data_IF_331795037944
#
_entry.id   IF_331795037944
#
_cell.length_a   1.000
_cell.length_b   1.000
_cell.length_c   1.000
_cell.angle_alpha   90.00
_cell.angle_beta   90.00
_cell.angle_gamma   90.00
#
_symmetry.space_group_name_H-M   'P 1'
#
loop_
_entity.id
_entity.type
_entity.pdbx_description
1 polymer ?
#
# COMPACT_ATOMS: atom_id res chain seq x y z
N UNK A 1 45.81 -39.41 3.79
CA UNK A 1 46.54 -38.76 4.35
C UNK A 1 45.97 -37.29 4.96
N UNK A 2 45.99 -37.26 6.26
CA UNK A 2 45.53 -35.62 6.98
C UNK A 2 46.49 -35.06 6.18
N UNK A 3 45.53 -33.68 5.93
CA UNK A 3 46.45 -32.52 5.80
C UNK A 3 47.23 -31.72 7.07
N UNK A 4 47.17 -31.87 8.08
CA UNK A 4 47.91 -31.63 9.07
C UNK A 4 49.26 -32.16 9.06
N UNK A 5 50.36 -31.10 9.39
CA UNK A 5 51.63 -31.35 9.56
C UNK A 5 51.43 -32.25 10.58
N UNK A 6 52.01 -33.73 10.54
CA UNK A 6 52.71 -34.04 11.44
C UNK A 6 53.58 -33.55 12.49
N UNK A 7 54.89 -33.19 11.76
CA UNK A 7 55.50 -32.07 12.35
C UNK A 7 55.37 -30.95 13.48
N UNK A 8 54.08 -30.60 13.49
CA UNK A 8 53.36 -29.62 14.41
C UNK A 8 53.03 -30.26 15.43
N UNK A 9 52.94 -31.59 15.93
CA UNK A 9 52.87 -33.03 16.73
C UNK A 9 53.86 -33.07 17.34
N UNK A 10 55.25 -33.04 16.72
CA UNK A 10 56.41 -33.22 17.75
C UNK A 10 57.13 -31.74 18.32
N UNK A 11 56.39 -30.95 17.67
CA UNK A 11 57.07 -29.45 18.41
C UNK A 11 55.81 -29.44 19.45
N UNK A 12 54.84 -29.83 19.54
CA UNK A 12 54.30 -29.51 20.91
C UNK A 12 54.72 -30.56 21.79
N UNK A 13 55.10 -31.55 21.38
CA UNK A 13 55.81 -32.66 22.46
C UNK A 13 56.67 -32.43 22.95
N UNK A 14 57.95 -31.75 21.95
CA UNK A 14 59.44 -30.86 22.41
C UNK A 14 58.61 -30.16 23.59
N UNK A 15 57.64 -28.90 23.37
CA UNK A 15 57.52 -28.00 24.57
C UNK A 15 57.09 -28.95 25.70
N UNK A 16 56.97 -30.26 26.00
CA UNK A 16 56.39 -31.04 26.94
C UNK A 16 57.74 -31.76 27.47
N UNK A 17 58.39 -31.35 26.51
CA UNK A 17 59.42 -32.26 27.05
C UNK A 17 60.03 -34.15 26.37
N UNK A 18 59.04 -34.32 25.82
CA UNK A 18 58.80 -35.14 25.12
C UNK A 18 60.21 -34.90 24.17
N UNK A 19 61.26 -36.16 23.73
CA UNK A 19 62.17 -35.51 23.13
C UNK A 19 61.91 -36.88 21.52
N UNK A 20 61.45 -38.15 22.28
CA UNK A 20 61.55 -39.17 21.06
C UNK A 20 59.81 -39.41 21.22
N UNK A 21 59.14 -39.65 19.97
CA UNK A 21 57.46 -40.06 19.44
C UNK A 21 57.98 -40.93 18.48
N UNK A 22 57.10 -41.77 18.64
CA UNK A 22 56.69 -42.43 17.72
C UNK A 22 56.16 -42.34 16.29
N UNK A 23 56.51 -42.29 14.78
CA UNK A 23 56.10 -41.71 14.09
C UNK A 23 54.40 -42.95 13.88
N UNK A 24 54.24 -44.00 14.09
CA UNK A 24 52.78 -44.41 14.05
C UNK A 24 51.86 -43.40 15.10
N UNK A 25 52.23 -42.88 16.21
CA UNK A 25 51.64 -42.16 17.05
C UNK A 25 51.20 -40.89 16.62
N UNK A 26 52.39 -40.37 15.79
CA UNK A 26 52.19 -38.45 15.59
C UNK A 26 51.00 -38.93 14.22
N UNK A 27 51.10 -39.66 13.25
CA UNK A 27 50.52 -39.62 11.94
C UNK A 27 49.17 -40.13 12.34
N UNK A 28 48.66 -40.62 13.45
CA UNK A 28 47.11 -40.90 14.33
C UNK A 28 46.86 -39.57 15.36
N UNK A 29 47.75 -39.18 15.59
CA UNK A 29 47.01 -38.12 16.33
C UNK A 29 47.07 -36.85 15.60
N UNK A 30 47.56 -37.13 14.13
CA UNK A 30 47.42 -35.82 13.16
C UNK A 30 46.30 -36.36 12.97
N UNK A 31 45.78 -37.28 12.56
CA UNK A 31 44.31 -37.51 12.15
C UNK A 31 43.51 -36.90 13.44
N UNK A 32 43.71 -37.58 14.80
CA UNK A 32 42.29 -37.10 15.41
C UNK A 32 42.10 -35.41 15.21
N UNK A 33 43.29 -34.86 15.78
CA UNK A 33 43.42 -33.42 15.58
C UNK A 33 42.47 -32.56 14.41
N UNK A 34 42.81 -33.10 13.17
CA UNK A 34 42.07 -32.96 12.20
C UNK A 34 40.51 -33.21 11.95
N UNK A 35 40.31 -33.95 12.27
CA UNK A 35 39.23 -34.85 13.38
C UNK A 35 38.52 -33.35 14.30
N UNK A 36 39.21 -33.23 15.21
CA UNK A 36 38.52 -32.51 16.05
C UNK A 36 38.14 -30.94 15.72
N UNK A 37 39.10 -30.16 14.90
CA UNK A 37 39.37 -29.00 14.20
C UNK A 37 37.96 -29.35 12.94
N UNK A 38 37.59 -30.48 12.57
CA UNK A 38 36.04 -30.36 11.38
C UNK A 38 34.75 -30.50 12.40
N UNK A 39 35.05 -31.04 13.68
CA UNK A 39 34.00 -30.52 13.96
C UNK A 39 33.39 -29.91 14.72
N UNK A 40 34.43 -28.87 15.56
CA UNK A 40 34.27 -27.78 15.96
C UNK A 40 34.14 -26.54 14.84
N UNK A 41 34.39 -26.73 13.29
CA UNK A 41 33.86 -26.08 12.45
C UNK A 41 32.38 -25.66 11.68
N UNK A 42 32.07 -27.59 11.64
CA UNK A 42 31.32 -27.66 11.39
C UNK A 42 29.96 -27.32 12.29
N UNK A 43 29.94 -27.66 13.52
CA UNK A 43 29.09 -26.40 14.66
C UNK A 43 29.16 -24.98 14.21
N UNK A 44 30.17 -24.44 14.42
CA UNK A 44 30.50 -23.13 14.06
C UNK A 44 29.72 -22.65 12.55
N UNK A 45 29.30 -23.45 12.04
CA UNK A 45 28.67 -23.11 10.80
C UNK A 45 27.59 -23.07 10.33
N UNK A 46 27.05 -24.33 11.47
CA UNK A 46 25.41 -24.31 12.02
C UNK A 46 25.23 -22.85 13.23
N UNK A 47 26.02 -22.49 13.52
CA UNK A 47 25.61 -21.01 14.40
C UNK A 47 26.06 -19.75 13.53
N UNK A 48 26.88 -19.85 12.09
CA UNK A 48 26.85 -18.70 11.14
C UNK A 48 26.17 -18.90 10.28
N UNK A 49 24.98 -19.74 10.21
CA UNK A 49 24.06 -20.12 9.23
C UNK A 49 22.88 -20.07 10.11
N UNK A 50 22.62 -20.25 11.59
CA UNK A 50 21.48 -19.57 12.04
C UNK A 50 21.55 -18.47 12.55
N UNK A 51 22.38 -17.55 12.52
CA UNK A 51 22.73 -16.10 12.31
C UNK A 51 22.51 -15.35 11.20
N UNK A 52 21.97 -16.37 9.81
CA UNK A 52 21.63 -16.02 8.72
C UNK A 52 23.19 -14.73 8.01
N UNK A 53 24.29 -15.37 8.54
CA UNK A 53 25.37 -14.71 7.87
C UNK A 53 26.12 -15.63 6.77
N UNK A 54 26.93 -15.06 6.00
CA UNK A 54 28.13 -15.77 5.32
C UNK A 54 29.31 -15.91 5.78
N UNK A 55 29.62 -15.28 6.75
CA UNK A 55 31.33 -14.87 6.74
C UNK A 55 31.02 -15.67 8.76
N UNK A 56 31.80 -16.24 8.87
CA UNK A 56 32.34 -16.96 9.70
C UNK A 56 32.87 -15.76 10.76
N UNK A 57 32.56 -15.57 12.16
CA UNK A 57 32.87 -14.83 12.87
C UNK A 57 33.61 -15.79 14.61
N UNK A 58 34.50 -14.85 14.92
CA UNK A 58 35.00 -15.54 16.37
C UNK A 58 34.39 -16.06 17.26
N UNK A 59 32.90 -15.17 17.28
CA UNK A 59 31.85 -15.58 18.19
C UNK A 59 31.37 -17.26 17.86
N UNK A 60 31.30 -17.60 16.29
CA UNK A 60 30.48 -18.86 16.24
C UNK A 60 31.09 -19.90 16.82
N UNK A 61 32.97 -19.74 16.81
CA UNK A 61 33.93 -20.99 17.11
C UNK A 61 33.61 -20.99 18.78
N UNK A 62 33.61 -19.92 19.04
CA UNK A 62 33.43 -19.87 20.61
C UNK A 62 32.20 -20.54 21.47
N UNK A 63 31.32 -20.04 20.51
CA UNK A 63 29.79 -20.96 20.87
C UNK A 63 30.12 -22.22 20.83
N UNK A 64 30.68 -22.94 19.63
CA UNK A 64 30.60 -23.88 19.32
C UNK A 64 31.30 -24.67 19.93
N UNK A 65 32.90 -24.40 20.30
CA UNK A 65 33.37 -24.51 21.99
C UNK A 65 32.85 -25.17 23.06
N UNK A 66 31.80 -24.34 23.52
CA UNK A 66 30.91 -24.06 24.63
C UNK A 66 30.14 -25.36 24.39
N UNK A 67 29.72 -25.17 23.16
CA UNK A 67 28.82 -26.90 22.92
C UNK A 67 29.23 -28.10 22.94
N UNK A 68 30.42 -28.36 22.43
CA UNK A 68 31.81 -29.27 22.56
C UNK A 68 31.69 -29.22 23.69
N UNK A 69 31.65 -28.63 24.82
CA UNK A 69 32.28 -28.56 26.40
C UNK A 69 33.31 -28.35 26.19
N UNK A 70 34.61 -27.91 25.67
CA UNK A 70 35.58 -27.39 25.36
C UNK A 70 35.95 -26.29 25.73
N UNK A 71 37.24 -25.60 26.44
CA UNK A 71 37.50 -24.87 27.14
C UNK A 71 37.40 -23.72 26.70
N UNK A 72 36.92 -22.47 27.07
CA UNK A 72 37.02 -21.15 26.11
C UNK A 72 38.30 -20.59 25.49
N UNK A 73 38.30 -20.43 24.63
CA UNK A 73 39.61 -19.27 23.96
C UNK A 73 39.56 -17.86 24.32
N UNK A 74 40.43 -17.17 25.21
CA UNK A 74 40.35 -15.86 25.41
C UNK A 74 41.21 -15.23 24.67
N UNK A 75 41.09 -13.58 24.54
CA UNK A 75 41.99 -12.42 23.47
C UNK A 75 41.75 -12.79 21.80
N UNK A 76 40.50 -13.87 21.57
CA UNK A 76 40.64 -13.44 20.47
C UNK A 76 39.44 -12.43 19.60
N UNK A 77 39.40 -11.11 19.13
CA UNK A 77 38.56 -10.09 18.73
C UNK A 77 38.69 -9.80 16.88
N UNK A 78 37.57 -9.71 16.44
CA UNK A 78 37.54 -9.21 14.83
C UNK A 78 37.88 -7.84 14.59
N UNK A 79 37.98 -7.01 16.07
CA UNK A 79 38.47 -5.94 15.63
C UNK A 79 40.38 -5.90 15.56
N UNK A 80 40.67 -6.55 15.83
CA UNK A 80 42.46 -6.85 16.15
C UNK A 80 42.55 -8.03 15.10
N UNK A 81 43.04 -7.58 14.05
CA UNK A 81 43.54 -9.04 13.07
C UNK A 81 45.07 -9.52 14.18
N UNK A 82 45.37 -10.87 13.98
CA UNK A 82 46.72 -11.03 13.95
C UNK A 82 47.41 -10.61 13.30
N UNK A 83 48.65 -10.63 13.50
CA UNK A 83 50.26 -10.69 13.26
C UNK A 83 50.80 -11.16 12.93
N UNK A 84 51.30 -12.32 12.23
CA UNK A 84 52.20 -13.21 12.13
C UNK A 84 53.61 -12.85 11.71
N UNK A 85 54.76 -12.45 12.54
CA UNK A 85 55.81 -12.91 11.92
C UNK A 85 56.32 -13.80 11.84
N UNK A 86 57.95 -13.42 10.86
CA UNK A 86 58.15 -14.66 10.34
C UNK A 86 60.32 -15.18 11.35
N UNK A 87 60.50 -15.89 12.06
CA UNK A 87 61.28 -15.60 12.52
C UNK A 87 61.90 -17.10 11.53
N UNK A 88 63.71 -17.31 10.81
CA UNK A 88 64.37 -18.10 10.56
C UNK A 88 64.93 -18.62 11.73
N UNK A 89 64.66 -19.42 12.15
CA UNK A 89 65.75 -20.34 13.43
C UNK A 89 66.84 -21.40 12.12
N UNK A 90 67.76 -20.81 11.59
CA UNK A 90 68.60 -21.48 10.98
C UNK A 90 67.91 -22.01 9.47
N UNK A 91 68.85 -23.11 8.72
CA UNK A 91 68.43 -23.30 7.53
C UNK A 91 67.20 -24.75 7.72
N UNK A 92 66.03 -24.29 6.99
CA UNK A 92 65.17 -25.30 6.34
C UNK A 92 63.66 -25.11 7.12
N UNK A 93 63.57 -24.43 8.12
CA UNK A 93 62.39 -24.10 8.63
C UNK A 93 61.70 -22.95 8.80
N UNK A 94 60.70 -22.28 8.33
CA UNK A 94 60.22 -20.62 9.03
C UNK A 94 59.66 -21.36 10.15
N UNK A 95 59.65 -20.53 11.02
CA UNK A 95 58.87 -20.47 12.53
C UNK A 95 58.00 -18.97 12.47
N UNK A 96 56.93 -19.05 12.55
CA UNK A 96 55.91 -18.22 12.86
C UNK A 96 55.98 -17.67 13.92
N UNK A 97 55.44 -16.36 14.78
CA UNK A 97 55.04 -15.76 16.13
C UNK A 97 54.07 -15.25 15.81
N UNK A 98 53.12 -14.84 16.71
CA UNK A 98 52.38 -13.95 16.95
C UNK A 98 52.89 -12.82 17.23
N UNK A 99 52.98 -11.50 17.16
CA UNK A 99 53.81 -10.31 17.27
C UNK A 99 52.72 -9.84 18.50
N UNK A 100 53.30 -9.91 19.86
CA UNK A 100 52.69 -9.21 20.85
C UNK A 100 52.78 -7.28 21.13
N UNK A 101 52.16 -6.68 20.29
CA UNK A 101 52.63 -5.33 20.86
C UNK A 101 52.10 -4.66 22.57
N UNK A 102 53.53 -4.22 23.13
CA UNK A 102 52.95 -3.48 24.43
C UNK A 102 52.90 -2.71 23.93
N UNK A 103 51.41 -2.36 24.93
CA UNK A 103 50.49 -0.56 24.63
C UNK A 103 50.88 -0.30 26.23
N UNK A 104 51.03 0.84 26.08
CA UNK A 104 50.86 1.71 27.66
C UNK A 104 49.69 2.43 27.92
N UNK A 105 49.44 1.80 29.13
CA UNK A 105 48.00 1.96 30.10
C UNK A 105 47.99 3.83 29.58
N UNK A 106 48.83 4.53 29.78
CA UNK A 106 47.93 6.10 29.50
C UNK A 106 47.92 6.29 28.70
N UNK A 107 48.63 5.88 27.53
CA UNK A 107 47.39 6.05 26.31
C UNK A 107 46.78 4.95 26.08
N UNK A 108 46.25 3.71 26.86
CA UNK A 108 45.08 3.73 26.46
C UNK A 108 43.58 4.70 27.60
N UNK A 109 44.00 4.93 28.32
CA UNK A 109 43.58 5.47 29.01
C UNK A 109 42.66 6.90 28.73
N UNK A 110 43.67 7.55 28.06
CA UNK A 110 43.44 8.70 27.23
C UNK A 110 42.77 8.53 26.08
N UNK A 111 42.10 7.35 25.11
CA UNK A 111 41.98 6.86 24.30
C UNK A 111 40.53 7.35 24.27
N UNK A 112 39.81 7.86 22.51
CA UNK A 112 38.68 8.62 22.61
C UNK A 112 37.65 7.28 22.81
N UNK A 113 36.24 7.45 23.29
CA UNK A 113 35.26 6.71 22.71
C UNK A 113 35.04 6.38 21.79
N UNK A 114 34.58 5.12 21.59
CA UNK A 114 34.40 4.88 20.20
C UNK A 114 32.74 5.08 19.59
N UNK A 115 32.58 5.24 18.04
CA UNK A 115 31.24 5.96 17.66
C UNK A 115 30.21 4.56 17.59
N UNK A 116 29.37 5.27 18.37
CA UNK A 116 27.75 4.86 18.46
C UNK A 116 27.15 4.46 17.33
N UNK A 117 27.16 3.23 16.53
CA UNK A 117 25.87 3.27 15.56
C UNK A 117 24.63 4.09 15.47
N UNK A 118 23.62 3.87 14.87
CA UNK A 118 22.32 4.48 14.61
C UNK A 118 21.65 3.45 15.56
N UNK A 119 20.05 3.55 16.04
CA UNK A 119 19.22 2.36 16.23
C UNK A 119 18.81 2.23 15.12
N UNK A 120 18.48 0.41 15.38
CA UNK A 120 18.21 -0.44 14.04
C UNK A 120 16.57 0.43 13.66
N UNK A 121 16.71 0.43 12.77
CA UNK A 121 15.38 1.10 11.92
C UNK A 121 14.91 0.36 10.06
N UNK A 122 14.33 0.18 9.88
CA UNK A 122 13.44 0.13 8.51
C UNK A 122 12.82 0.62 7.62
N UNK A 123 13.41 0.42 6.49
CA UNK A 123 12.84 1.25 5.35
C UNK A 123 12.25 0.31 4.22
N UNK A 124 10.71 0.43 4.21
CA UNK A 124 9.98 -0.12 3.08
C UNK A 124 9.89 0.45 1.66
N UNK A 125 9.48 -0.88 0.71
CA UNK A 125 9.69 0.31 -0.52
C UNK A 125 9.11 -1.19 -1.50
N UNK A 126 8.29 -1.04 -2.38
CA UNK A 126 7.99 -1.88 -3.45
C UNK A 126 9.14 -2.48 -4.49
N UNK A 127 9.25 -3.87 -3.99
CA UNK A 127 10.64 -4.46 -4.87
C UNK A 127 9.65 -4.87 -6.36
N UNK A 128 8.01 -5.41 -5.88
CA UNK A 128 7.78 -5.69 -7.51
C UNK A 128 6.17 -5.35 -7.26
N UNK A 129 5.73 -4.91 -8.94
CA UNK A 129 4.03 -5.20 -9.15
C UNK A 129 3.43 -5.71 -10.08
N UNK A 130 2.72 -6.48 -10.02
CA UNK A 130 2.48 -7.19 -10.94
C UNK A 130 3.65 -8.09 -11.42
N UNK A 131 4.35 -8.59 -10.59
CA UNK A 131 5.72 -9.59 -10.82
C UNK A 131 6.87 -8.57 -12.06
N UNK A 132 6.65 -7.42 -11.49
CA UNK A 132 7.74 -6.39 -12.98
C UNK A 132 8.10 -5.61 -11.22
N UNK A 133 9.22 -5.33 -11.54
CA UNK A 133 9.99 -4.34 -10.60
C UNK A 133 10.56 -2.96 -10.85
N UNK A 134 10.00 -2.22 -10.64
CA UNK A 134 9.13 -0.91 -10.63
C UNK A 134 10.91 -0.26 -10.01
N UNK A 135 10.88 1.00 -10.94
CA UNK A 135 12.63 1.09 -11.44
C UNK A 135 12.98 2.49 -10.11
N UNK A 136 12.39 2.04 -9.03
CA UNK A 136 13.01 3.35 -7.92
C UNK A 136 14.98 3.02 -7.14
N UNK A 137 15.18 3.81 -6.97
CA UNK A 137 16.52 4.16 -6.32
C UNK A 137 17.28 3.16 -5.36
N UNK A 138 15.99 2.31 -4.94
CA UNK A 138 16.47 1.29 -3.96
C UNK A 138 16.74 0.05 -4.43
N UNK A 139 15.89 -0.27 -5.77
CA UNK A 139 15.72 -1.32 -6.68
C UNK A 139 17.12 -1.65 -7.10
N UNK A 140 17.95 -2.95 -7.40
CA UNK A 140 18.87 -2.86 -8.69
C UNK A 140 18.71 -2.29 -10.09
N UNK A 141 19.21 -2.00 -10.83
CA UNK A 141 18.87 -2.11 -11.93
C UNK A 141 20.14 -3.13 -12.64
N UNK A 142 19.13 -2.82 -13.91
CA UNK A 142 19.98 -4.55 -14.94
C UNK A 142 21.58 -4.33 -15.16
N UNK A 143 21.99 -3.09 -14.67
CA UNK A 143 23.73 -2.75 -15.10
C UNK A 143 23.97 -3.59 -13.47
N UNK A 144 23.46 -3.26 -12.43
CA UNK A 144 23.86 -3.76 -11.08
C UNK A 144 24.07 -5.59 -11.11
N UNK A 145 23.13 -6.35 -12.10
CA UNK A 145 23.04 -7.37 -12.06
C UNK A 145 23.76 -8.13 -12.69
N UNK A 146 24.80 -7.56 -13.73
CA UNK A 146 25.72 -8.09 -14.79
C UNK A 146 27.21 -8.25 -13.66
N UNK A 147 27.11 -7.40 -12.68
CA UNK A 147 28.16 -7.48 -11.45
C UNK A 147 28.29 -8.06 -10.63
N UNK A 148 26.70 -9.18 -10.31
CA UNK A 148 26.38 -10.09 -9.20
C UNK A 148 26.19 -11.88 -10.24
N UNK A 149 26.99 -11.84 -11.61
CA UNK A 149 26.79 -12.96 -12.38
C UNK A 149 27.81 -14.23 -11.49
N UNK A 150 28.34 -13.95 -10.80
CA UNK A 150 30.04 -14.77 -9.79
C UNK A 150 28.78 -15.84 -9.21
N UNK A 151 27.74 -15.42 -8.32
CA UNK A 151 26.33 -15.99 -7.57
C UNK A 151 25.73 -16.81 -8.48
N UNK A 152 25.60 -18.41 -8.78
CA UNK A 152 24.36 -19.07 -9.57
C UNK A 152 23.42 -18.35 -9.13
N UNK A 153 22.80 -17.84 -9.68
CA UNK A 153 21.07 -17.51 -9.52
C UNK A 153 20.18 -18.43 -10.24
N UNK A 154 19.11 -19.06 -9.41
CA UNK A 154 18.23 -20.08 -9.99
C UNK A 154 17.69 -20.02 -11.44
N UNK A 155 17.23 -20.78 -12.25
CA UNK A 155 16.67 -21.22 -13.88
C UNK A 155 15.77 -19.71 -14.35
N UNK A 156 15.23 -18.58 -13.46
CA UNK A 156 13.77 -17.46 -13.41
C UNK A 156 14.80 -16.21 -13.43
N UNK A 157 15.92 -16.13 -13.12
CA UNK A 157 16.22 -14.86 -13.04
C UNK A 157 16.68 -13.85 -14.20
N UNK A 158 16.04 -14.15 -15.43
CA UNK A 158 16.44 -13.11 -16.51
C UNK A 158 15.31 -11.84 -16.16
N UNK A 159 16.18 -10.67 -16.20
CA UNK A 159 15.19 -9.58 -15.93
C UNK A 159 15.23 -8.75 -17.58
N UNK A 160 15.08 -9.24 -18.44
CA UNK A 160 15.83 -8.56 -19.97
C UNK A 160 14.43 -7.96 -20.65
N UNK A 161 13.35 -7.95 -20.20
CA UNK A 161 12.20 -7.70 -21.23
C UNK A 161 11.43 -6.23 -20.57
N UNK A 162 11.74 -5.49 -19.75
CA UNK A 162 11.15 -4.53 -19.40
C UNK A 162 11.90 -3.03 -19.47
N UNK A 163 13.36 -3.30 -19.66
CA UNK A 163 14.34 -1.50 -19.77
C UNK A 163 14.57 -0.98 -20.75
N UNK A 164 13.21 -1.09 -21.50
CA UNK A 164 13.56 -0.22 -23.09
C UNK A 164 12.00 1.27 -23.04
N UNK A 165 11.81 2.06 -21.73
CA UNK A 165 11.53 2.92 -21.96
C UNK A 165 11.02 3.60 -20.62
N UNK A 166 11.86 5.08 -21.06
CA UNK A 166 12.59 5.93 -19.66
C UNK A 166 11.29 6.82 -19.37
N UNK A 167 10.18 6.63 -19.09
CA UNK A 167 9.79 7.36 -18.07
C UNK A 167 8.66 6.69 -17.22
N UNK A 168 8.97 7.70 -16.42
CA UNK A 168 9.40 7.25 -14.22
C UNK A 168 7.28 7.00 -14.33
N UNK A 169 6.50 6.61 -14.98
CA UNK A 169 5.17 5.80 -14.56
C UNK A 169 5.69 4.39 -15.06
N UNK A 170 5.06 3.32 -14.27
CA UNK A 170 4.86 1.93 -14.59
C UNK A 170 4.03 2.13 -15.90
N UNK A 171 4.18 2.35 -17.02
CA UNK A 171 2.75 1.60 -17.46
C UNK A 171 3.20 0.66 -18.26
N UNK A 172 2.17 -0.59 -17.10
CA UNK A 172 1.86 -1.28 -17.59
C UNK A 172 0.86 -1.42 -18.78
N UNK A 173 1.97 -1.47 -19.58
CA UNK A 173 1.30 -1.70 -21.37
C UNK A 173 0.68 -2.68 -21.42
N UNK A 174 -0.85 -3.09 -21.03
CA UNK A 174 -1.36 -4.23 -21.66
C UNK A 174 -1.55 -4.48 -23.12
N UNK A 175 -0.59 -4.84 -23.68
CA UNK A 175 -0.81 -4.96 -25.23
C UNK A 175 0.35 -6.18 -25.37
N UNK A 176 0.38 -7.26 -24.92
CA UNK A 176 1.23 -8.76 -25.50
C UNK A 176 -0.35 -9.89 -25.32
N UNK A 177 -0.99 -9.78 -26.28
CA UNK A 177 -2.02 -11.29 -26.72
C UNK A 177 -2.67 -12.53 -26.19
N UNK A 178 -1.11 -12.84 -25.29
CA UNK A 178 -0.86 -14.22 -24.90
C UNK A 178 -0.75 -14.45 -23.18
N UNK A 179 -1.07 -13.45 -22.46
CA UNK A 179 -1.34 -13.49 -20.70
C UNK A 179 -2.36 -14.74 -20.63
N UNK A 180 -3.49 -14.14 -21.40
CA UNK A 180 -4.44 -14.93 -20.73
C UNK A 180 -4.73 -16.55 -20.87
N UNK A 181 -5.27 -17.19 -20.95
CA UNK A 181 -5.74 -18.48 -21.02
C UNK A 181 -6.51 -18.90 -21.68
N UNK A 182 -7.12 -19.52 -22.54
CA UNK A 182 -8.65 -19.97 -23.37
C UNK A 182 -9.88 -19.69 -22.31
N UNK A 183 -9.32 -20.66 -21.12
CA UNK A 183 -10.73 -20.67 -20.09
C UNK A 183 -11.17 -18.92 -19.61
N UNK A 184 -10.21 -18.31 -18.95
CA UNK A 184 -9.66 -16.71 -18.55
C UNK A 184 -10.54 -15.96 -19.58
N UNK A 185 -10.32 -15.81 -20.96
CA UNK A 185 -10.49 -15.17 -22.14
C UNK A 185 -12.74 -16.02 -21.82
N UNK A 186 -12.69 -16.67 -22.07
CA UNK A 186 -14.15 -17.37 -22.24
C UNK A 186 -14.97 -17.26 -21.02
N UNK A 187 -14.41 -17.39 -19.97
CA UNK A 187 -14.94 -16.84 -18.37
C UNK A 187 -15.20 -14.67 -18.72
N UNK A 188 -14.74 -14.03 -19.01
CA UNK A 188 -14.64 -12.96 -19.19
C UNK A 188 -15.77 -12.17 -20.28
N UNK A 189 -15.46 -13.38 -21.71
CA UNK A 189 -16.63 -12.96 -22.23
C UNK A 189 -18.01 -13.59 -22.26
N UNK A 190 -18.36 -15.01 -20.90
CA UNK A 190 -19.38 -14.78 -20.83
C UNK A 190 -20.01 -14.35 -19.88
N UNK A 191 -18.58 -13.40 -18.81
CA UNK A 191 -19.25 -12.65 -17.63
C UNK A 191 -20.00 -11.23 -18.02
N UNK A 192 -19.01 -10.58 -18.92
CA UNK A 192 -19.21 -9.44 -20.29
C UNK A 192 -20.75 -9.53 -20.50
N UNK A 193 -20.90 -10.90 -21.15
CA UNK A 193 -22.12 -10.92 -21.42
C UNK A 193 -23.19 -11.13 -21.14
N UNK A 194 -23.30 -11.38 -19.70
CA UNK A 194 -24.00 -11.38 -18.99
C UNK A 194 -24.61 -10.79 -18.14
N UNK A 195 -23.79 -9.73 -17.86
CA UNK A 195 -23.95 -8.06 -17.53
C UNK A 195 -24.64 -7.07 -18.31
N UNK A 196 -25.04 -7.16 -19.84
CA UNK A 196 -25.03 -6.53 -20.86
C UNK A 196 -26.23 -7.43 -21.34
N UNK A 197 -27.31 -8.35 -20.71
CA UNK A 197 -28.07 -9.09 -20.35
C UNK A 197 -29.39 -8.58 -19.71
N UNK A 198 -30.55 -7.74 -20.69
CA UNK A 198 -31.16 -7.49 -19.85
C UNK A 198 -32.37 -8.36 -19.67
N UNK A 199 -32.34 -9.50 -20.20
CA UNK A 199 -33.41 -10.14 -20.22
C UNK A 199 -33.21 -11.69 -18.98
N UNK A 200 -32.27 -11.19 -18.46
CA UNK A 200 -31.92 -12.48 -17.25
C UNK A 200 -31.37 -11.36 -15.98
N UNK A 201 -31.66 -10.91 -14.88
CA UNK A 201 -31.50 -10.60 -13.62
C UNK A 201 -30.66 -11.76 -12.62
N UNK A 202 -30.97 -13.25 -13.13
CA UNK A 202 -30.55 -14.25 -12.03
C UNK A 202 -28.84 -14.29 -12.81
N UNK A 203 -28.59 -14.46 -13.68
CA UNK A 203 -27.38 -14.76 -14.67
C UNK A 203 -26.56 -13.03 -13.88
N UNK A 204 -26.71 -12.01 -14.28
CA UNK A 204 -26.24 -10.76 -13.71
C UNK A 204 -26.04 -10.88 -12.17
N UNK A 205 -27.08 -11.34 -11.58
CA UNK A 205 -26.88 -11.30 -9.83
C UNK A 205 -25.40 -12.46 -9.45
N UNK A 206 -25.39 -13.75 -10.50
CA UNK A 206 -24.42 -14.69 -10.38
C UNK A 206 -23.09 -14.27 -10.78
N UNK A 207 -22.85 -13.47 -11.78
CA UNK A 207 -21.74 -12.95 -12.00
C UNK A 207 -21.55 -11.64 -10.96
N UNK A 208 -22.01 -11.04 -10.45
CA UNK A 208 -21.60 -10.30 -9.61
C UNK A 208 -21.01 -10.63 -8.14
N UNK A 209 -21.37 -12.13 -7.72
CA UNK A 209 -21.41 -13.17 -6.82
C UNK A 209 -20.08 -13.60 -7.31
N UNK A 210 -19.75 -14.39 -8.78
CA UNK A 210 -18.61 -14.54 -9.11
C UNK A 210 -17.26 -13.49 -8.79
N UNK A 211 -17.44 -12.45 -9.55
CA UNK A 211 -16.28 -11.52 -9.18
C UNK A 211 -16.30 -10.82 -8.09
N UNK A 212 -17.05 -11.04 -6.81
CA UNK A 212 -17.27 -10.86 -5.76
C UNK A 212 -16.18 -11.86 -4.95
N UNK A 213 -16.36 -13.18 -4.82
CA UNK A 213 -15.42 -13.88 -4.02
C UNK A 213 -14.27 -14.71 -4.98
N UNK A 214 -14.41 -15.16 -6.48
CA UNK A 214 -13.49 -15.76 -6.98
C UNK A 214 -11.85 -14.84 -6.85
N UNK A 215 -11.09 -15.70 -6.72
CA UNK A 215 -9.95 -15.08 -5.91
C UNK A 215 -8.91 -15.22 -7.55
N UNK A 216 -8.93 -16.07 -8.63
CA UNK A 216 -8.22 -16.48 -9.97
C UNK A 216 -8.18 -15.21 -10.64
N UNK A 217 -9.41 -14.32 -10.26
CA UNK A 217 -9.45 -13.26 -11.30
C UNK A 217 -8.41 -11.73 -11.86
N UNK A 218 -7.12 -11.93 -10.92
CA UNK A 218 -6.19 -11.06 -10.58
C UNK A 218 -5.52 -10.98 -12.24
N UNK A 219 -5.29 -11.41 -13.54
CA UNK A 219 -4.88 -11.38 -14.77
C UNK A 219 -6.46 -10.23 -15.22
N UNK A 220 -7.11 -10.43 -14.90
CA UNK A 220 -8.25 -9.69 -15.57
C UNK A 220 -9.18 -8.19 -14.85
N UNK A 221 -8.39 -8.27 -13.79
CA UNK A 221 -8.52 -6.84 -13.53
C UNK A 221 -8.40 -5.39 -14.08
N UNK A 222 -7.37 -5.65 -15.25
CA UNK A 222 -6.74 -4.84 -15.52
C UNK A 222 -7.72 -4.63 -17.01
N UNK A 223 -8.49 -5.70 -17.90
CA UNK A 223 -9.13 -5.85 -18.83
C UNK A 223 -10.65 -5.39 -18.29
N UNK A 224 -11.26 -5.81 -17.20
CA UNK A 224 -12.15 -5.12 -16.38
C UNK A 224 -12.24 -3.80 -16.51
N UNK A 225 -11.45 -2.86 -15.55
CA UNK A 225 -11.32 -1.85 -15.29
C UNK A 225 -10.96 -1.13 -17.00
N UNK A 226 -10.69 -1.71 -17.93
CA UNK A 226 -10.77 -0.98 -19.35
C UNK A 226 -11.64 -1.60 -19.68
N UNK A 227 -12.50 -2.30 -19.30
CA UNK A 227 -14.12 -2.55 -20.23
C UNK A 227 -15.12 -1.67 -19.56
N UNK A 228 -15.09 -1.01 -18.25
CA UNK A 228 -15.79 -0.01 -17.77
C UNK A 228 -15.60 1.19 -17.94
N UNK A 229 -14.41 1.33 -18.30
CA UNK A 229 -14.10 2.88 -18.89
C UNK A 229 -14.43 3.35 -19.90
N UNK A 230 -14.23 1.92 -20.66
CA UNK A 230 -15.03 2.05 -22.15
C UNK A 230 -16.24 1.92 -22.32
N UNK A 231 -16.86 1.35 -21.66
CA UNK A 231 -18.58 1.19 -21.73
C UNK A 231 -19.18 2.55 -20.91
N UNK A 232 -18.59 3.33 -20.10
CA UNK A 232 -18.74 4.54 -19.69
C UNK A 232 -18.54 5.86 -20.50
N UNK A 233 -18.02 5.36 -21.36
CA UNK A 233 -17.39 6.66 -22.09
C UNK A 233 -18.15 6.44 -23.81
N UNK A 234 -18.40 5.55 -23.89
CA UNK A 234 -19.24 5.14 -25.04
C UNK A 234 -20.64 4.76 -25.04
N UNK A 235 -21.31 4.39 -23.46
CA UNK A 235 -22.51 4.37 -22.78
C UNK A 235 -23.31 5.54 -22.17
N UNK A 236 -22.74 6.90 -22.67
CA UNK A 236 -23.22 7.42 -21.44
C UNK A 236 -24.90 8.24 -21.12
N UNK A 237 -25.38 7.53 -22.61
CA UNK A 237 -27.00 7.74 -23.11
C UNK A 237 -27.82 6.38 -22.38
N UNK A 238 -27.15 5.31 -21.94
CA UNK A 238 -27.76 3.86 -21.70
C UNK A 238 -27.60 4.11 -20.16
N UNK A 239 -28.44 4.13 -19.51
CA UNK A 239 -28.57 4.23 -18.03
C UNK A 239 -28.48 2.58 -17.38
N UNK A 240 -28.70 1.64 -18.51
CA UNK A 240 -28.72 0.38 -17.65
C UNK A 240 -27.63 0.13 -17.87
N UNK A 241 -26.84 -0.18 -19.10
CA UNK A 241 -24.94 -0.25 -19.05
C UNK A 241 -24.43 0.30 -18.20
N UNK A 242 -24.29 1.97 -17.38
CA UNK A 242 -24.11 2.24 -16.87
C UNK A 242 -24.34 1.78 -15.32
N UNK A 243 -25.46 1.66 -14.63
CA UNK A 243 -26.01 0.75 -14.07
C UNK A 243 -24.86 -1.10 -13.08
N UNK A 244 -25.17 -1.29 -14.09
CA UNK A 244 -24.51 -2.47 -14.12
C UNK A 244 -22.97 -2.47 -14.12
N UNK A 245 -22.31 -1.18 -14.78
CA UNK A 245 -20.54 -1.47 -14.95
C UNK A 245 -20.17 -0.58 -13.62
N UNK A 246 -21.32 0.60 -12.55
CA UNK A 246 -21.10 0.29 -11.58
C UNK A 246 -20.77 -0.68 -10.70
N UNK A 247 -22.16 -1.39 -10.81
CA UNK A 247 -22.07 -2.69 -9.90
C UNK A 247 -21.08 -4.09 -10.09
N UNK A 248 -20.69 -3.52 -11.24
CA UNK A 248 -19.57 -4.51 -11.64
C UNK A 248 -17.95 -3.98 -11.18
N UNK A 249 -18.24 -2.45 -11.08
CA UNK A 249 -16.86 -2.08 -9.60
C UNK A 249 -17.30 -1.78 -8.74
N UNK A 250 -18.05 -1.98 -7.93
CA UNK A 250 -18.88 -2.30 -6.69
C UNK A 250 -17.94 -4.11 -6.20
N UNK A 251 -18.38 -4.93 -6.97
CA UNK A 251 -18.34 -6.25 -7.15
C UNK A 251 -16.41 -6.30 -6.79
N UNK A 252 -16.08 -5.51 -8.28
CA UNK A 252 -14.71 -6.06 -8.09
C UNK A 252 -13.83 -5.46 -6.68
N UNK A 253 -14.58 -4.07 -6.04
CA UNK A 253 -14.19 -3.26 -5.24
C UNK A 253 -14.00 -3.89 -3.67
N UNK A 254 -14.99 -4.96 -3.49
CA UNK A 254 -16.03 -5.74 -2.60
C UNK A 254 -14.87 -6.98 -2.36
N UNK A 255 -14.41 -7.43 -3.45
CA UNK A 255 -13.40 -8.55 -3.55
C UNK A 255 -11.74 -8.27 -2.59
N UNK A 256 -11.97 -9.15 -1.61
CA UNK A 256 -10.73 -8.87 -0.52
C UNK A 256 -9.06 -9.75 -1.45
N UNK A 257 -9.46 -10.53 -2.00
CA UNK A 257 -8.59 -11.85 -2.84
C UNK A 257 -7.76 -10.43 -3.69
N UNK A 258 -8.45 -9.51 -4.03
CA UNK A 258 -7.75 -9.05 -5.32
C UNK A 258 -7.14 -7.77 -4.89
N UNK A 259 -6.01 -7.49 -5.14
CA UNK A 259 -5.06 -6.49 -5.02
C UNK A 259 -5.59 -5.36 -6.43
N UNK A 260 -6.43 -4.69 -6.02
CA UNK A 260 -6.73 -3.57 -6.60
C UNK A 260 -6.20 -1.94 -6.45
N UNK A 261 -5.49 -2.14 -5.60
CA UNK A 261 -4.63 -0.73 -5.59
C UNK A 261 -4.11 0.00 -6.73
N UNK A 262 -3.54 -0.44 -7.40
CA UNK A 262 -3.08 0.11 -8.72
C UNK A 262 -3.45 0.65 -9.50
N UNK A 263 -4.74 0.46 -9.50
CA UNK A 263 -5.89 0.42 -10.72
C UNK A 263 -6.95 1.66 -10.14
N UNK A 264 -6.96 2.06 -9.11
CA UNK A 264 -7.95 2.86 -7.89
C UNK A 264 -7.60 4.22 -8.99
N UNK A 265 -6.60 4.35 -8.81
CA UNK A 265 -6.36 5.67 -9.81
C UNK A 265 -6.83 5.44 -11.29
N UNK A 266 -7.15 4.93 -12.11
CA UNK A 266 -7.63 4.79 -13.48
C UNK A 266 -9.33 4.44 -13.14
N UNK A 267 -9.85 3.55 -12.05
CA UNK A 267 -11.17 3.12 -12.16
C UNK A 267 -11.86 4.77 -11.53
N UNK A 268 -11.65 5.46 -10.60
CA UNK A 268 -11.82 6.78 -9.88
C UNK A 268 -12.33 7.62 -11.60
N UNK A 269 -11.92 8.23 -12.73
CA UNK A 269 -12.63 9.09 -13.41
C UNK A 269 -13.43 8.27 -14.11
N UNK A 270 -13.79 6.81 -14.48
CA UNK A 270 -14.97 6.55 -14.84
C UNK A 270 -15.82 6.38 -13.80
N UNK A 271 -15.80 6.48 -12.49
CA UNK A 271 -17.22 6.47 -11.47
C UNK A 271 -17.24 8.15 -11.40
N UNK A 272 -16.33 8.66 -11.28
CA UNK A 272 -16.89 10.65 -10.98
C UNK A 272 -17.59 10.48 -12.60
N UNK A 273 -17.06 10.40 -13.51
CA UNK A 273 -17.74 10.70 -15.11
C UNK A 273 -19.37 10.02 -14.58
N UNK A 274 -19.60 8.96 -13.99
CA UNK A 274 -21.32 8.46 -14.11
C UNK A 274 -21.75 9.43 -12.67
N UNK A 275 -21.03 10.17 -11.75
CA UNK A 275 -21.14 10.90 -10.45
C UNK A 275 -21.66 12.37 -11.02
N UNK A 276 -21.24 12.99 -11.87
CA UNK A 276 -20.94 14.53 -12.06
C UNK A 276 -21.19 14.91 -13.53
N UNK A 277 -21.54 13.58 -14.26
CA UNK A 277 -21.40 14.06 -15.91
C UNK A 277 -22.88 15.28 -16.00
N UNK A 278 -22.86 15.50 -16.96
CA UNK A 278 -23.77 16.73 -17.51
C UNK A 278 -25.06 16.09 -18.19
N UNK A 279 -24.64 15.09 -19.00
CA UNK A 279 -26.12 14.39 -19.49
C UNK A 279 -25.84 12.84 -19.47
N UNK A 280 -27.02 12.20 -18.51
CA UNK A 280 -27.04 10.75 -18.35
C UNK A 280 -27.97 10.15 -18.90
N UNK A 281 -28.08 9.14 -19.80
CA UNK A 281 -29.06 8.55 -19.64
C UNK A 281 -30.43 8.99 -20.56
N UNK A 282 -29.46 10.03 -21.57
CA UNK A 282 -30.75 10.84 -22.52
C UNK A 282 -32.20 10.70 -22.26
N UNK A 283 -33.04 10.06 -22.49
CA UNK A 283 -34.14 9.91 -22.45
C UNK A 283 -35.35 9.51 -21.27
N UNK A 284 -34.03 8.80 -20.17
CA UNK A 284 -34.59 8.14 -19.46
C UNK A 284 -34.94 9.17 -18.31
N UNK A 285 -35.72 8.86 -16.72
CA UNK A 285 -36.07 8.83 -16.02
C UNK A 285 -35.24 10.10 -14.63
N UNK A 286 -35.75 11.19 -14.73
CA UNK A 286 -34.82 11.50 -13.48
C UNK A 286 -34.68 10.62 -12.33
N UNK A 287 -35.81 10.04 -11.57
CA UNK A 287 -35.13 8.99 -10.68
C UNK A 287 -34.14 7.54 -10.73
N UNK A 288 -34.18 7.32 -12.05
CA UNK A 288 -33.51 6.55 -12.32
C UNK A 288 -31.56 7.44 -12.91
N UNK A 289 -31.90 8.39 -13.22
CA UNK A 289 -30.32 8.91 -12.95
C UNK A 289 -30.10 9.24 -11.93
N UNK A 290 -30.90 9.94 -10.79
CA UNK A 290 -30.43 9.97 -9.81
C UNK A 290 -29.65 8.96 -8.79
N UNK A 291 -30.65 8.02 -8.78
CA UNK A 291 -30.58 6.18 -8.41
C UNK A 291 -29.01 5.78 -9.04
N UNK A 292 -28.26 6.31 -9.99
CA UNK A 292 -27.09 5.36 -10.55
C UNK A 292 -26.35 6.59 -9.96
N UNK A 293 -26.08 8.20 -9.37
CA UNK A 293 -25.54 9.25 -8.98
C UNK A 293 -25.06 8.33 -7.62
N UNK A 294 -26.22 7.77 -6.95
CA UNK A 294 -26.51 7.47 -5.88
C UNK A 294 -25.42 6.26 -5.50
N UNK A 295 -25.78 5.29 -6.83
CA UNK A 295 -24.64 4.16 -6.89
C UNK A 295 -23.41 4.65 -6.41
N UNK A 296 -22.56 5.72 -7.85
CA UNK A 296 -21.75 5.88 -8.45
C UNK A 296 -20.93 6.71 -6.41
N UNK A 297 -21.81 7.67 -6.05
CA UNK A 297 -21.11 7.93 -4.83
C UNK A 297 -20.69 7.22 -3.78
N UNK A 298 -22.06 6.41 -3.57
CA UNK A 298 -21.68 5.26 -2.53
C UNK A 298 -20.19 4.21 -2.97
N UNK A 299 -20.12 4.02 -3.85
CA UNK A 299 -18.82 3.38 -4.95
C UNK A 299 -17.80 4.24 -4.44
N UNK A 300 -18.03 5.48 -4.63
CA UNK A 300 -16.80 6.18 -4.40
C UNK A 300 -16.35 6.61 -2.93
N UNK A 301 -17.08 6.47 -2.31
CA UNK A 301 -17.17 6.31 -0.87
C UNK A 301 -16.40 5.10 -0.16
N UNK A 302 -16.76 4.24 -0.76
CA UNK A 302 -16.17 3.08 -0.45
C UNK A 302 -14.77 3.23 -0.78
N UNK A 303 -14.40 3.41 -1.86
CA UNK A 303 -13.15 3.24 -2.54
C UNK A 303 -12.28 4.45 -1.73
N UNK A 304 -12.57 5.99 -1.61
CA UNK A 304 -11.63 6.56 -0.67
C UNK A 304 -11.89 5.97 0.96
N UNK A 305 -13.13 4.93 1.69
CA UNK A 305 -12.51 4.63 2.81
C UNK A 305 -11.10 3.65 2.85
N UNK A 306 -11.44 2.29 2.11
CA UNK A 306 -10.90 1.04 1.56
C UNK A 306 -9.14 1.56 1.30
N UNK A 307 -9.66 2.62 0.72
CA UNK A 307 -8.10 2.68 -0.26
C UNK A 307 -7.01 4.14 0.15
N UNK A 308 -7.80 4.96 0.74
CA UNK A 308 -6.93 6.26 1.84
C UNK A 308 -5.84 5.55 2.27
N UNK A 309 -5.29 4.61 3.19
CA UNK A 309 -4.44 4.24 3.70
C UNK A 309 -2.92 3.95 2.27
N UNK A 310 -3.51 3.60 1.28
CA UNK A 310 -2.51 3.52 0.24
C UNK A 310 -2.20 4.98 -0.24
N UNK A 311 -2.55 5.70 -0.56
CA UNK A 311 -2.49 6.43 -1.43
C UNK A 311 -3.44 7.98 -0.20
N UNK A 312 -2.76 8.43 -0.04
CA UNK A 312 -2.96 9.88 0.75
C UNK A 312 -3.49 11.10 -0.19
N UNK A 313 -3.03 11.10 -1.39
CA UNK A 313 -3.42 11.83 -2.30
C UNK A 313 -4.95 11.96 -3.04
N UNK A 314 -5.46 10.39 -2.71
CA UNK A 314 -6.57 10.19 -2.96
C UNK A 314 -7.74 10.73 -2.95
N UNK A 315 -8.32 11.30 -0.97
CA UNK A 315 -9.29 11.73 -0.72
C UNK A 315 -9.07 13.14 -0.84
N UNK A 316 -8.26 14.46 -1.22
CA UNK A 316 -8.36 15.63 -1.52
C UNK A 316 -8.25 15.45 -2.79
N UNK A 317 -7.63 15.01 -3.96
CA UNK A 317 -7.98 14.77 -5.11
C UNK A 317 -9.60 14.66 -5.16
N UNK A 318 -10.40 13.51 -5.01
CA UNK A 318 -11.51 13.35 -5.08
C UNK A 318 -12.46 14.63 -4.53
N UNK A 319 -12.37 15.05 -3.54
CA UNK A 319 -12.74 16.27 -3.07
C UNK A 319 -13.16 17.13 -3.61
N UNK A 320 -11.71 17.67 -4.41
CA UNK A 320 -11.59 18.83 -5.12
C UNK A 320 -12.23 19.00 -6.44
N UNK A 321 -12.49 17.75 -6.73
CA UNK A 321 -12.97 17.52 -8.00
C UNK A 321 -14.68 17.65 -8.52
N UNK A 322 -14.87 17.39 -6.93
CA UNK A 322 -16.76 17.28 -6.39
C UNK A 322 -16.91 18.85 -6.18
N UNK A 323 -15.71 19.53 -5.37
CA UNK A 323 -15.55 20.85 -4.99
C UNK A 323 -15.87 21.87 -6.23
N UNK A 324 -14.99 21.74 -7.23
CA UNK A 324 -15.01 22.16 -8.64
C UNK A 324 -16.30 22.26 -9.19
N UNK A 325 -16.90 21.17 -9.11
CA UNK A 325 -18.28 21.21 -9.82
C UNK A 325 -19.58 21.41 -9.11
N UNK A 326 -19.43 21.35 -8.03
CA UNK A 326 -20.45 21.97 -7.04
C UNK A 326 -20.20 23.75 -7.15
N UNK A 327 -19.12 24.55 -7.35
CA UNK A 327 -18.92 26.13 -7.07
C UNK A 327 -19.03 26.32 -8.80
N UNK A 328 -19.15 25.43 -9.72
CA UNK A 328 -19.83 25.80 -11.18
C UNK A 328 -20.83 25.78 -11.20
N UNK A 329 -21.16 27.39 -11.49
CA UNK A 329 -22.93 27.59 -11.58
C UNK A 329 -23.39 27.29 -12.80
N UNK A 330 -22.04 27.25 -14.22
CA UNK A 330 -23.06 26.51 -15.39
C UNK A 330 -23.47 25.34 -15.50
N UNK A 331 -23.06 24.70 -14.78
CA UNK A 331 -23.32 22.64 -13.91
C UNK A 331 -24.87 22.74 -13.97
N UNK A 332 -25.68 21.34 -14.48
CA UNK A 332 -26.82 21.11 -14.27
C UNK A 332 -27.09 21.06 -13.21
N UNK A 333 -28.51 20.81 -12.37
CA UNK A 333 -28.70 20.37 -10.80
C UNK A 333 -28.14 18.96 -10.81
N UNK A 334 -28.64 18.21 -12.08
CA UNK A 334 -28.39 16.85 -11.70
C UNK A 334 -26.50 16.34 -11.76
N UNK A 335 -25.83 17.39 -11.81
CA UNK A 335 -24.39 17.28 -11.71
C UNK A 335 -24.11 17.75 -10.22
N UNK A 336 -24.66 18.84 -9.40
CA UNK A 336 -24.52 19.28 -8.17
C UNK A 336 -24.86 18.53 -6.91
N UNK A 337 -26.00 17.53 -7.70
CA UNK A 337 -26.39 16.59 -6.99
C UNK A 337 -25.67 15.75 -6.46
N UNK A 338 -24.88 14.98 -7.85
CA UNK A 338 -23.52 14.04 -7.36
C UNK A 338 -22.42 14.65 -7.01
N UNK A 339 -22.18 15.89 -7.00
CA UNK A 339 -21.36 16.48 -6.70
C UNK A 339 -21.29 16.84 -4.74
N UNK A 340 -22.57 16.51 -4.39
CA UNK A 340 -22.80 17.27 -2.92
C UNK A 340 -22.99 15.57 -2.20
N UNK A 341 -23.58 14.78 -3.08
CA UNK A 341 -22.88 12.86 -2.82
C UNK A 341 -21.43 12.98 -2.56
N UNK A 342 -21.28 12.89 -3.44
CA UNK A 342 -19.37 12.58 -3.60
C UNK A 342 -18.65 13.36 -2.40
N UNK A 343 -18.97 14.35 -2.36
CA UNK A 343 -18.59 15.49 -1.21
C UNK A 343 -18.91 14.76 0.27
N UNK A 344 -20.10 14.46 0.48
CA UNK A 344 -20.44 14.04 1.77
C UNK A 344 -19.64 12.49 1.74
N UNK A 345 -20.05 11.43 0.53
CA UNK A 345 -19.58 10.29 0.54
C UNK A 345 -17.70 9.98 1.30
N UNK A 346 -17.16 11.12 0.26
CA UNK A 346 -15.25 11.47 0.64
C UNK A 346 -14.92 11.95 1.98
N UNK A 347 -15.33 12.94 2.00
CA UNK A 347 -15.03 13.28 3.39
C UNK A 347 -15.81 13.39 4.65
N UNK A 348 -16.80 12.40 4.70
CA UNK A 348 -18.14 12.46 5.80
C UNK A 348 -18.09 13.99 6.32
N UNK A 349 -18.90 13.99 7.98
CA UNK A 349 -19.27 15.64 8.14
C UNK A 349 -18.04 16.42 8.05
N UNK A 350 -17.24 16.40 8.36
CA UNK A 350 -16.06 17.61 8.01
C UNK A 350 -16.20 17.94 6.80
N UNK A 351 -16.09 17.57 5.28
CA UNK A 351 -16.18 17.90 4.32
C UNK A 351 -17.82 18.43 4.23
N UNK A 352 -18.70 18.59 4.69
CA UNK A 352 -19.83 19.05 4.93
C UNK A 352 -19.62 20.55 5.49
N UNK A 353 -19.08 20.23 6.81
CA UNK A 353 -18.93 21.53 8.09
C UNK A 353 -17.53 22.68 6.79
N UNK A 354 -16.91 21.80 6.25
CA UNK A 354 -15.42 22.99 5.74
C UNK A 354 -15.98 23.27 4.34
N UNK A 355 -16.31 22.30 3.71
CA UNK A 355 -16.44 23.10 2.10
C UNK A 355 -18.44 22.88 1.70
N UNK A 356 -19.02 22.57 2.31
CA UNK A 356 -19.93 22.72 1.55
C UNK A 356 -21.16 24.01 2.18
N UNK A 357 -20.72 24.25 3.83
CA UNK A 357 -21.63 25.33 4.60
C UNK A 357 -21.03 26.49 4.53
N UNK A 358 -19.96 27.19 4.15
CA UNK A 358 -19.57 27.97 3.80
C UNK A 358 -19.96 28.76 2.66
N UNK A 359 -20.36 27.87 1.35
CA UNK A 359 -20.65 27.91 0.08
C UNK A 359 -22.39 28.17 0.25
N UNK A 360 -23.45 27.98 1.42
CA UNK A 360 -24.58 27.31 0.78
C UNK A 360 -25.10 29.07 0.97
N UNK A 361 -25.15 30.20 1.24
CA UNK A 361 -25.50 31.08 0.90
C UNK A 361 -25.13 31.26 -0.71
N UNK A 362 -24.59 31.46 -1.12
CA UNK A 362 -24.37 31.56 -2.96
C UNK A 362 -24.90 30.84 -3.49
N UNK A 363 -24.92 29.30 -3.26
CA UNK A 363 -25.54 28.47 -3.35
C UNK A 363 -27.25 28.40 -3.40
N UNK A 364 -27.63 29.04 -2.08
CA UNK A 364 -29.38 29.19 -2.26
C UNK A 364 -29.60 29.81 -2.92
N UNK A 365 -28.82 30.93 -3.74
CA UNK A 365 -29.93 31.94 -4.36
C UNK A 365 -29.69 31.23 -5.82
N UNK A 366 -29.28 30.78 -6.36
CA UNK A 366 -29.23 29.42 -7.45
C UNK A 366 -29.79 28.44 -7.16
N UNK A 367 -30.42 28.14 -6.27
CA UNK A 367 -31.51 26.85 -6.02
C UNK A 367 -32.75 28.00 -5.76
N UNK A 368 -33.18 29.07 -5.66
CA UNK A 368 -33.94 29.69 -5.49
C UNK A 368 -34.87 29.95 -6.93
N UNK A 369 -33.57 30.38 -7.96
CA UNK A 369 -33.77 30.86 -9.55
C UNK A 369 -33.83 29.49 -9.87
N UNK A 370 -33.68 28.16 -9.32
CA UNK A 370 -33.65 27.35 -10.42
C UNK A 370 -35.01 26.56 -9.84
N UNK A 371 -35.61 26.99 -8.62
CA UNK A 371 -37.48 26.82 -8.01
C UNK A 371 -38.32 27.43 -8.36
N UNK A 372 -37.83 28.50 -9.13
CA UNK A 372 -38.69 29.74 -9.42
C UNK A 372 -38.99 29.46 -11.28
N UNK A 373 -38.05 29.05 -11.57
CA UNK A 373 -38.19 27.91 -13.29
C UNK A 373 -39.46 27.09 -13.05
N UNK A 374 -40.32 27.26 -14.23
CA UNK A 374 -41.35 26.50 -14.02
C UNK A 374 -40.89 25.67 -15.37
N UNK A 375 -39.94 25.30 -15.81
CA UNK A 375 -39.37 24.06 -16.66
C UNK A 375 -38.83 22.68 -16.41
N UNK A 376 -38.27 21.87 -16.86
CA UNK A 376 -37.33 20.50 -16.27
C UNK A 376 -36.92 21.29 -14.62
N UNK A 377 -36.05 22.23 -14.74
CA UNK A 377 -35.06 22.58 -13.70
C UNK A 377 -35.87 22.05 -12.60
N UNK A 378 -37.01 22.44 -12.02
CA UNK A 378 -37.27 22.25 -11.13
C UNK A 378 -37.20 20.99 -9.66
N UNK A 379 -38.09 19.85 -10.87
CA UNK A 379 -37.89 18.49 -10.08
C UNK A 379 -36.40 18.62 -9.85
N UNK A 380 -35.40 18.88 -10.42
CA UNK A 380 -34.18 18.52 -9.94
C UNK A 380 -33.63 19.54 -8.93
N UNK A 381 -33.94 20.69 -8.87
CA UNK A 381 -33.73 21.67 -7.84
C UNK A 381 -34.51 21.31 -6.01
N UNK A 382 -35.94 20.62 -6.29
CA UNK A 382 -35.91 19.95 -5.61
C UNK A 382 -35.55 18.56 -4.71
N UNK A 383 -34.92 17.76 -5.62
CA UNK A 383 -33.98 16.72 -5.29
C UNK A 383 -32.99 17.02 -4.68
N UNK A 384 -32.54 17.92 -5.31
CA UNK A 384 -31.02 18.86 -4.94
C UNK A 384 -30.90 19.46 -3.51
N UNK A 385 -32.25 20.37 -3.37
CA UNK A 385 -32.66 20.52 -1.32
C UNK A 385 -32.61 19.76 -0.55
N UNK A 386 -34.07 18.61 -0.66
CA UNK A 386 -33.81 17.46 -0.14
C UNK A 386 -32.67 16.45 0.77
N UNK A 387 -31.91 16.23 -0.79
CA UNK A 387 -30.31 15.42 -0.33
C UNK A 387 -29.90 16.91 0.38
N UNK A 388 -29.76 18.26 -0.03
CA UNK A 388 -28.79 18.99 1.01
C UNK A 388 -29.07 19.39 2.33
N UNK A 389 -30.73 19.23 2.30
CA UNK A 389 -30.97 19.09 3.99
C UNK A 389 -30.45 17.62 4.92
N UNK A 390 -31.12 16.82 3.96
CA UNK A 390 -30.35 14.92 4.32
C UNK A 390 -28.80 15.59 4.32
N UNK A 391 -28.04 16.26 3.70
CA UNK A 391 -26.49 15.81 3.81
C UNK A 391 -26.55 16.40 4.95
N UNK A 392 -27.04 17.80 5.29
CA UNK A 392 -26.59 18.93 6.51
C UNK A 392 -27.44 18.06 7.96
N UNK A 393 -28.51 17.33 7.52
CA UNK A 393 -28.90 16.09 8.61
C UNK A 393 -27.50 15.10 9.51
N UNK A 394 -26.70 15.09 8.59
CA UNK A 394 -25.41 14.56 9.44
C UNK A 394 -24.48 14.79 10.17
N UNK A 395 -24.80 16.35 10.65
CA UNK A 395 -24.05 17.34 11.30
C UNK A 395 -24.30 17.22 12.80
N UNK A 396 -25.80 16.14 12.49
CA UNK A 396 -26.25 16.23 13.96
C UNK A 396 -25.89 15.38 14.89
N UNK A 397 -25.01 14.42 14.03
CA UNK A 397 -24.37 12.69 14.22
C UNK A 397 -23.49 13.13 15.58
N UNK A 398 -22.48 14.71 14.71
CA UNK A 398 -21.31 14.87 14.97
C UNK A 398 -21.50 15.90 16.27
N UNK A 399 -22.39 16.60 16.85
CA UNK A 399 -22.59 17.56 17.71
C UNK A 399 -22.97 17.00 19.22
N UNK A 400 -22.51 17.42 20.22
CA UNK A 400 -23.22 16.96 21.62
C UNK A 400 -24.59 17.39 21.57
N UNK A 401 -25.00 15.57 22.01
CA UNK A 401 -26.46 15.12 21.82
C UNK A 401 -26.80 16.49 23.23
N UNK A 402 -28.13 17.75 22.92
CA UNK A 402 -28.21 18.23 23.63
C UNK A 402 -29.09 17.72 24.48
N UNK A 403 -28.80 17.46 26.23
CA UNK A 403 -29.15 17.09 27.43
C UNK A 403 -30.66 17.72 27.36
N UNK A 404 -31.77 17.24 27.22
CA UNK A 404 -33.26 17.89 27.97
C UNK A 404 -34.03 18.46 26.43
N UNK A 405 -34.75 17.86 26.17
CA UNK A 405 -36.59 17.57 26.22
C UNK A 405 -37.05 19.14 25.59
N UNK A 406 -36.52 20.26 24.79
CA UNK A 406 -36.96 21.22 24.69
C UNK A 406 -37.50 21.29 23.20
N UNK A 407 -38.94 20.70 23.33
CA UNK A 407 -39.37 21.04 22.04
C UNK A 407 -39.25 22.87 21.72
N UNK A 408 -38.42 23.34 21.89
CA UNK A 408 -38.07 24.61 21.70
C UNK A 408 -38.19 25.38 20.01
N UNK A 409 -39.48 26.24 19.60
CA UNK A 409 -39.45 26.91 18.63
C UNK A 409 -37.85 27.36 18.43
N UNK A 410 -37.76 27.23 17.12
CA UNK A 410 -36.35 27.83 16.66
C UNK A 410 -36.70 29.63 17.22
N UNK A 411 -35.57 30.40 18.04
CA UNK A 411 -36.04 31.42 18.09
C UNK A 411 -35.77 32.58 17.45
N UNK A 412 -35.75 33.63 17.49
CA UNK A 412 -35.69 34.46 16.57
C UNK A 412 -33.93 34.97 16.28
N UNK A 413 -33.33 34.58 17.72
CA UNK A 413 -31.76 34.74 17.48
C UNK A 413 -31.02 33.03 17.20
N UNK A 414 -31.79 32.45 17.27
CA UNK A 414 -31.24 31.52 16.51
C UNK A 414 -31.56 31.41 14.83
N UNK A 415 -32.68 32.04 14.49
CA UNK A 415 -32.99 32.02 13.07
C UNK A 415 -31.91 32.94 12.48
N UNK A 416 -31.98 34.19 12.88
CA UNK A 416 -30.54 35.15 13.00
C UNK A 416 -29.28 34.89 12.06
N UNK A 417 -29.17 33.68 13.21
CA UNK A 417 -27.73 33.20 13.10
C UNK A 417 -27.89 31.85 12.13
N UNK A 418 -28.85 31.33 11.95
CA UNK A 418 -28.88 30.38 10.73
C UNK A 418 -28.69 31.13 9.19
N UNK A 419 -29.51 32.72 9.44
CA UNK A 419 -29.59 33.26 7.63
C UNK A 419 -28.26 33.55 7.47
N UNK A 420 -27.50 33.52 8.98
CA UNK A 420 -25.99 34.55 8.56
C UNK A 420 -25.06 33.16 7.80
N UNK A 421 -25.41 32.01 8.50
CA UNK A 421 -24.44 30.61 8.04
C UNK A 421 -25.11 29.94 6.94
N UNK A 422 -26.15 30.14 6.67
CA UNK A 422 -27.00 29.19 5.54
C UNK A 422 -27.88 29.96 4.50
N UNK A 423 -27.67 31.67 4.81
CA UNK A 423 -28.92 31.77 3.86
C UNK A 423 -30.79 31.89 3.89
N UNK A 424 -31.26 32.91 3.65
CA UNK A 424 -32.34 33.46 4.16
C UNK A 424 -33.26 32.04 3.83
N UNK A 425 -33.37 31.55 2.29
CA UNK A 425 -33.89 30.67 1.49
C UNK A 425 -33.44 29.09 2.22
N UNK A 426 -32.40 28.48 2.31
CA UNK A 426 -32.37 27.59 3.26
C UNK A 426 -32.98 27.55 4.98
N UNK A 427 -32.26 28.69 5.44
CA UNK A 427 -32.87 29.26 7.08
C UNK A 427 -34.58 28.87 6.94
N UNK A 428 -35.00 29.45 5.94
CA UNK A 428 -36.43 29.55 5.85
C UNK A 428 -37.24 27.81 6.06
N UNK A 429 -36.67 27.54 4.72
CA UNK A 429 -36.61 25.87 5.23
C UNK A 429 -36.66 25.05 6.17
N UNK A 430 -35.46 25.14 6.68
CA UNK A 430 -34.89 24.27 7.58
C UNK A 430 -35.81 25.06 9.15
N UNK A 431 -36.57 26.43 9.28
CA UNK A 431 -36.87 26.59 10.03
C UNK A 431 -38.71 26.02 10.24
N UNK A 432 -39.21 26.01 8.41
CA UNK A 432 -40.56 25.39 8.35
C UNK A 432 -40.72 23.57 8.41
N UNK A 433 -39.34 23.49 8.76
CA UNK A 433 -39.11 21.89 8.87
C UNK A 433 -39.10 21.26 10.40
N UNK A 434 -38.99 22.75 11.47
CA UNK A 434 -38.85 22.55 12.57
C UNK A 434 -37.86 21.93 13.06
N UNK A 435 -37.14 22.31 12.30
CA UNK A 435 -35.87 20.76 12.85
C UNK A 435 -34.55 21.74 13.85
N UNK A 436 -34.92 21.85 15.17
CA UNK A 436 -34.05 22.90 16.09
C UNK A 436 -33.04 21.87 16.21
N UNK A 437 -32.62 20.94 16.54
CA UNK A 437 -31.36 20.31 16.35
C UNK A 437 -30.51 20.12 15.36
N UNK A 438 -31.13 20.30 14.08
CA UNK A 438 -30.15 20.98 13.13
C UNK A 438 -29.60 22.01 12.80
N UNK A 439 -30.88 23.03 13.06
CA UNK A 439 -30.66 24.37 13.74
C UNK A 439 -28.79 24.23 14.78
N UNK A 440 -29.06 24.17 15.40
CA UNK A 440 -27.86 24.35 16.71
C UNK A 440 -26.60 23.35 15.92
N UNK A 441 -26.94 22.60 15.46
CA UNK A 441 -25.49 21.19 14.41
C UNK A 441 -25.04 22.43 13.60
N UNK A 442 -25.43 23.47 12.74
CA UNK A 442 -25.26 24.17 12.13
C UNK A 442 -24.53 25.29 12.59
N UNK A 443 -25.25 26.11 13.13
CA UNK A 443 -24.59 26.82 13.93
C UNK A 443 -23.58 26.64 14.68
N UNK A 444 -22.88 25.56 15.07
CA UNK A 444 -21.76 25.09 16.18
C UNK A 444 -20.74 24.59 15.38
N UNK A 445 -21.18 24.29 14.10
CA UNK A 445 -20.39 24.19 12.96
C UNK A 445 -19.44 25.27 12.28
#
# INVERSE_FOLDING_TARGET
>A
MSVWNPDNIRDVAESVGIVNLNNDVTENLARDVEYRIAQVLEEALKFMRHGRRTLLTTQDIAHALRVLDVEPLYGYETTRPLRFGEASLGPGQPLFYVEDEEVDFEKLINAPLPKVPREIAFTAHWLAVEGVQPSIPQNPTAADSRNLELMSKGPNANSTLAAMSGNGNVAVKPLVKHVLSKELQLYFEKVCGAFLDECSEEYRTSGYSSLREDPGLHQLVPYFVQFISEKVTHGMKDIFVLTQVMRMAEALVQNQSLYVDPYVASLVPSILTCLIGRQLGGNADLSEQLALRDLAGSLLGLIARKYSHASHTLKPRLARTCLKTFLDPSKPFGAHYGAIIGLHAVGGVEAVRVLILPNLPTYGSLLQEGLADEGARRPEAEKVLGLLVGVLGTLREGGPALANGHHGTVTDDLRTQLTNRVGEFLAGQISEGGDVQLAHAIVDA
#
